data_IF_056516506220
#
_entry.id   IF_056516506220
#
_cell.length_a   1.000
_cell.length_b   1.000
_cell.length_c   1.000
_cell.angle_alpha   90.00
_cell.angle_beta   90.00
_cell.angle_gamma   90.00
#
_symmetry.space_group_name_H-M   'P 1'
#
loop_
_entity.id
_entity.type
_entity.pdbx_description
1 polymer ?
#
# COMPACT_ATOMS: atom_id res chain seq x y z
N UNK A 1 18.57 -12.26 -0.74
CA UNK A 1 19.09 -12.68 -2.32
C UNK A 1 18.35 -12.02 -3.19
N UNK A 2 19.31 -11.03 -4.16
CA UNK A 2 19.16 -10.14 -4.93
C UNK A 2 18.41 -11.32 -6.45
N UNK A 3 17.11 -10.90 -6.57
CA UNK A 3 16.79 -12.25 -7.74
C UNK A 3 16.76 -11.00 -9.08
N UNK A 4 17.00 -9.69 -9.18
CA UNK A 4 16.87 -9.03 -10.34
C UNK A 4 17.75 -9.55 -11.01
N UNK A 5 17.48 -9.18 -12.38
CA UNK A 5 18.11 -9.44 -13.79
C UNK A 5 18.31 -7.98 -14.05
N UNK A 6 19.08 -8.14 -14.95
CA UNK A 6 19.47 -6.53 -15.85
C UNK A 6 18.37 -5.56 -16.21
N UNK A 7 16.79 -6.06 -16.27
CA UNK A 7 15.67 -5.38 -16.62
C UNK A 7 14.79 -5.32 -15.69
N UNK A 8 15.16 -6.21 -14.81
CA UNK A 8 14.04 -6.65 -13.61
C UNK A 8 13.50 -5.65 -12.57
N UNK A 9 12.51 -5.15 -12.27
CA UNK A 9 11.96 -4.02 -11.14
C UNK A 9 11.45 -5.16 -10.09
N UNK A 10 11.82 -4.92 -8.98
CA UNK A 10 11.73 -5.20 -7.32
C UNK A 10 10.27 -4.42 -7.01
N UNK A 11 9.21 -5.27 -6.42
CA UNK A 11 7.88 -4.15 -6.11
C UNK A 11 7.64 -5.21 -5.22
N UNK A 12 7.60 -4.43 -3.92
CA UNK A 12 6.79 -4.90 -2.63
C UNK A 12 5.70 -4.45 -2.25
N UNK A 13 5.02 -4.78 -1.86
CA UNK A 13 3.94 -4.92 -1.03
C UNK A 13 3.90 -5.09 0.33
N UNK A 14 3.76 -4.05 1.43
CA UNK A 14 3.62 -4.57 3.09
C UNK A 14 2.53 -4.02 3.59
N UNK A 15 2.14 -4.41 5.04
CA UNK A 15 0.87 -3.70 6.27
C UNK A 15 2.38 -3.71 7.27
N UNK A 16 2.26 -2.48 7.47
CA UNK A 16 3.37 -1.73 8.36
C UNK A 16 2.66 -2.35 10.20
N UNK A 17 1.47 -2.81 10.14
CA UNK A 17 0.49 -2.67 11.33
C UNK A 17 0.70 -1.05 11.73
N UNK A 18 -0.23 -0.28 11.76
CA UNK A 18 -0.06 1.17 12.18
C UNK A 18 1.24 1.80 12.27
N UNK A 19 2.33 1.82 11.38
CA UNK A 19 3.12 2.73 11.34
C UNK A 19 2.64 4.47 11.36
N UNK A 20 2.64 4.63 12.94
CA UNK A 20 2.54 5.87 13.40
C UNK A 20 3.68 6.67 13.92
N UNK A 21 3.43 8.04 13.11
CA UNK A 21 4.95 8.71 13.60
C UNK A 21 4.42 10.31 14.67
N UNK A 22 3.24 10.35 14.38
CA UNK A 22 2.34 11.87 15.14
C UNK A 22 1.31 11.22 15.85
N UNK A 23 0.80 10.30 15.77
CA UNK A 23 -0.63 9.96 15.92
C UNK A 23 -0.74 8.86 16.95
N UNK A 24 0.28 9.37 18.03
CA UNK A 24 0.18 7.50 19.06
C UNK A 24 -0.57 7.87 20.06
N UNK A 25 -0.64 6.77 21.04
CA UNK A 25 -1.42 5.85 21.89
C UNK A 25 -3.09 6.35 21.58
N UNK A 26 -3.69 6.04 20.53
CA UNK A 26 -4.46 5.01 19.69
C UNK A 26 -5.35 4.26 20.02
N UNK A 27 -4.55 3.04 20.53
CA UNK A 27 -5.05 1.57 20.80
C UNK A 27 -4.24 0.75 20.07
N UNK A 28 -3.74 1.71 18.79
CA UNK A 28 -3.11 0.68 17.92
C UNK A 28 -1.85 1.39 17.16
N UNK A 29 -0.63 0.81 17.27
CA UNK A 29 0.59 0.67 16.52
C UNK A 29 1.34 1.11 17.69
N UNK A 30 2.31 2.17 17.81
CA UNK A 30 3.06 2.70 19.01
C UNK A 30 2.32 3.66 20.23
N UNK A 31 2.40 3.48 21.39
CA UNK A 31 1.98 4.55 22.41
C UNK A 31 2.80 5.87 22.41
N UNK A 32 4.23 5.56 22.02
CA UNK A 32 4.81 6.99 21.90
C UNK A 32 6.06 6.90 21.18
N UNK A 33 6.86 7.65 21.51
CA UNK A 33 8.16 7.96 20.73
C UNK A 33 8.89 7.34 20.58
N UNK A 34 9.15 6.52 21.93
CA UNK A 34 10.26 4.97 22.12
C UNK A 34 9.90 4.15 21.36
N UNK A 35 8.63 3.50 21.57
CA UNK A 35 8.19 2.76 20.78
C UNK A 35 7.90 2.77 19.10
N UNK A 36 7.37 3.95 18.50
CA UNK A 36 8.05 4.43 17.60
C UNK A 36 9.66 4.25 16.83
N UNK A 37 10.30 4.77 17.28
CA UNK A 37 11.67 4.70 17.35
C UNK A 37 12.19 3.16 17.08
N UNK A 38 11.46 2.33 17.70
CA UNK A 38 12.01 0.52 17.91
C UNK A 38 11.35 0.34 16.46
N UNK A 39 9.97 0.33 16.37
CA UNK A 39 8.86 0.12 14.94
C UNK A 39 9.87 0.54 13.87
N UNK A 40 9.84 1.78 13.58
CA UNK A 40 10.74 2.37 12.66
C UNK A 40 12.15 1.36 12.45
N UNK A 41 12.60 1.07 13.14
CA UNK A 41 14.84 0.59 13.44
C UNK A 41 13.90 -0.76 12.94
N UNK A 42 13.40 -1.60 13.11
CA UNK A 42 12.90 -2.41 12.79
C UNK A 42 12.44 -2.47 10.96
N UNK A 43 11.31 -1.76 11.09
CA UNK A 43 10.83 -1.75 9.23
C UNK A 43 11.69 -1.12 8.44
N UNK A 44 12.67 0.07 8.97
CA UNK A 44 14.26 0.94 7.91
C UNK A 44 14.64 0.00 7.30
N UNK A 45 15.30 -1.63 8.78
CA UNK A 45 15.92 -2.12 7.99
C UNK A 45 15.39 -3.07 7.53
N UNK A 46 14.13 -3.64 7.73
CA UNK A 46 13.86 -4.91 6.68
C UNK A 46 13.53 -4.29 5.31
N UNK A 47 13.15 -2.77 5.66
CA UNK A 47 12.66 -2.38 4.13
C UNK A 47 14.24 -2.51 3.23
N UNK A 48 15.20 -1.84 3.77
CA UNK A 48 16.75 -1.45 3.15
C UNK A 48 17.17 -2.99 2.89
N UNK A 49 16.60 -4.28 3.42
CA UNK A 49 17.34 -5.37 3.46
C UNK A 49 16.80 -5.81 2.09
N UNK A 50 15.68 -5.75 1.48
CA UNK A 50 14.55 -6.35 0.73
C UNK A 50 15.14 -5.42 -0.77
N UNK A 51 15.21 -4.13 -0.28
CA UNK A 51 15.98 -3.31 -1.37
C UNK A 51 14.88 -2.83 -2.91
N UNK A 52 13.85 -2.77 -2.16
CA UNK A 52 13.08 -2.86 -3.51
C UNK A 52 12.87 -1.36 -4.43
N UNK A 53 12.99 -1.62 -5.47
CA UNK A 53 12.37 -0.60 -6.47
C UNK A 53 11.12 0.63 -6.30
N UNK A 54 9.83 -0.42 -5.82
CA UNK A 54 8.75 0.02 -5.71
C UNK A 54 8.21 -0.27 -4.55
N UNK A 55 7.81 0.44 -3.55
CA UNK A 55 6.94 -0.01 -2.24
C UNK A 55 5.46 0.52 -2.35
N UNK A 56 4.41 -0.51 -1.87
CA UNK A 56 3.26 -0.16 -1.39
C UNK A 56 3.51 -1.02 0.22
N UNK A 57 2.35 0.19 0.64
CA UNK A 57 2.30 -0.12 2.30
C UNK A 57 0.54 0.28 2.30
N UNK A 58 0.10 -0.77 3.34
CA UNK A 58 -0.82 -0.29 4.04
C UNK A 58 -0.73 -0.20 5.67
N UNK A 59 -1.71 -0.04 6.23
CA UNK A 59 -1.69 0.57 7.83
C UNK A 59 -0.32 1.77 7.53
N UNK A 60 0.00 2.10 7.05
CA UNK A 60 0.97 3.52 7.26
C UNK A 60 0.29 5.04 7.58
N UNK A 61 0.41 5.52 8.22
CA UNK A 61 -0.29 7.03 8.98
C UNK A 61 -0.79 7.75 7.81
N UNK A 62 -1.96 8.49 8.33
CA UNK A 62 -2.50 9.62 7.49
C UNK A 62 -1.60 10.70 7.10
N UNK A 63 -1.66 11.83 6.21
CA UNK A 63 -0.81 12.77 6.19
C UNK A 63 0.43 12.32 5.43
N UNK A 64 1.49 12.72 5.36
CA UNK A 64 2.95 12.76 4.86
C UNK A 64 4.11 12.65 5.48
N UNK A 65 4.09 12.34 6.75
CA UNK A 65 5.04 12.68 7.65
C UNK A 65 6.03 10.92 7.53
N UNK A 66 4.90 10.04 8.01
CA UNK A 66 5.10 8.55 8.03
C UNK A 66 6.20 7.91 6.68
N UNK A 67 4.92 8.55 5.23
CA UNK A 67 5.75 8.25 3.81
C UNK A 67 7.28 9.11 3.73
N UNK A 68 7.81 10.44 4.23
CA UNK A 68 8.60 11.01 3.82
C UNK A 68 9.76 10.76 5.47
N UNK A 69 9.27 10.05 6.06
CA UNK A 69 10.21 9.38 6.98
C UNK A 69 10.69 8.10 6.33
N UNK A 70 10.21 7.23 5.98
CA UNK A 70 10.89 6.22 5.15
C UNK A 70 11.13 5.78 3.97
N UNK A 71 10.85 7.10 3.10
CA UNK A 71 11.75 7.84 1.97
C UNK A 71 13.29 8.14 2.29
N UNK A 72 12.95 8.79 3.68
CA UNK A 72 14.74 9.00 4.05
C UNK A 72 15.17 8.09 4.49
N UNK A 73 14.42 7.58 5.37
CA UNK A 73 15.17 5.71 5.49
C UNK A 73 16.45 4.88 4.55
N UNK A 74 15.07 4.88 3.82
CA UNK A 74 15.57 4.16 2.63
C UNK A 74 16.65 4.90 1.67
N UNK A 75 16.93 6.17 1.49
CA UNK A 75 17.39 6.49 1.05
C UNK A 75 18.65 6.69 1.65
N UNK A 76 19.18 7.03 3.10
CA UNK A 76 20.35 6.63 3.71
C UNK A 76 20.59 5.24 4.41
N UNK A 77 19.66 4.25 4.20
CA UNK A 77 20.58 2.72 4.30
C UNK A 77 20.47 1.94 3.46
N UNK A 78 20.29 2.54 2.08
CA UNK A 78 20.32 1.97 0.62
C UNK A 78 21.46 2.85 0.08
N UNK A 79 21.67 4.11 -0.13
CA UNK A 79 22.21 5.17 -0.79
C UNK A 79 21.78 5.02 -2.62
N UNK A 80 20.52 4.68 -2.37
CA UNK A 80 19.50 4.96 -3.24
C UNK A 80 18.67 6.21 -3.51
N UNK A 81 18.20 7.38 -4.15
CA UNK A 81 17.36 8.15 -3.96
C UNK A 81 15.82 7.68 -3.87
N UNK A 82 15.69 7.65 -2.80
CA UNK A 82 13.23 7.38 -2.95
C UNK A 82 13.20 8.66 -2.61
N UNK A 83 12.29 8.59 -3.12
CA UNK A 83 10.58 9.62 -2.75
C UNK A 83 9.28 8.92 -2.42
N UNK A 84 8.33 9.58 -2.25
CA UNK A 84 7.03 8.98 -2.29
C UNK A 84 5.73 9.80 -2.85
N UNK A 85 4.92 9.48 -2.63
CA UNK A 85 3.37 9.54 -3.62
C UNK A 85 2.78 10.82 -2.81
N UNK A 86 2.50 11.88 -3.19
CA UNK A 86 2.00 12.76 -2.28
C UNK A 86 0.22 12.62 -2.41
N UNK A 87 -0.38 12.20 -1.77
CA UNK A 87 -1.75 12.23 -2.13
C UNK A 87 -2.69 13.10 -1.44
N UNK A 88 -1.83 14.15 -0.86
CA UNK A 88 -2.62 15.36 -0.45
C UNK A 88 -3.20 15.23 1.13
N UNK A 89 -2.51 13.89 1.82
CA UNK A 89 -2.87 13.67 2.93
C UNK A 89 -4.61 13.64 3.45
N UNK A 90 -5.17 13.09 4.26
CA UNK A 90 -6.55 12.74 4.32
C UNK A 90 -7.56 11.95 4.54
N UNK A 91 -8.41 11.67 5.42
CA UNK A 91 -9.24 12.15 6.54
C UNK A 91 -10.53 11.32 6.19
N UNK A 92 -10.34 10.04 6.72
CA UNK A 92 -12.16 9.45 7.04
C UNK A 92 -12.03 8.95 8.25
N UNK A 93 -11.53 9.47 9.23
CA UNK A 93 -11.30 9.81 10.62
C UNK A 93 -10.71 8.37 10.65
N UNK A 94 -9.77 7.57 9.42
CA UNK A 94 -8.94 6.20 9.79
C UNK A 94 -7.78 7.13 10.23
N UNK A 95 -6.89 6.51 11.47
CA UNK A 95 -5.54 6.83 11.49
C UNK A 95 -4.39 6.12 10.45
N UNK A 96 -4.80 5.25 9.50
CA UNK A 96 -3.87 4.99 8.41
C UNK A 96 -4.32 5.24 7.11
N UNK A 97 -3.83 4.75 6.19
CA UNK A 97 -4.38 4.61 4.71
C UNK A 97 -2.84 3.84 4.11
N UNK A 98 -3.05 3.82 2.51
CA UNK A 98 -2.10 2.99 1.93
C UNK A 98 -1.39 4.21 1.39
N UNK A 99 -0.26 3.57 1.05
CA UNK A 99 1.11 5.05 0.48
C UNK A 99 2.09 4.25 -0.38
N UNK A 100 2.83 5.22 -1.13
CA UNK A 100 3.78 4.56 -2.39
C UNK A 100 5.42 5.14 -1.50
N UNK A 101 6.21 4.75 -2.01
CA UNK A 101 7.21 5.32 -1.64
C UNK A 101 8.43 4.34 -2.96
N UNK A 102 8.46 5.06 -3.73
CA UNK A 102 9.80 4.35 -5.10
C UNK A 102 11.26 4.90 -4.78
N UNK A 103 12.17 4.39 -5.20
CA UNK A 103 13.38 4.88 -6.20
C UNK A 103 13.42 5.59 -7.45
N UNK A 104 13.73 6.92 -7.27
CA UNK A 104 13.53 7.79 -8.02
C UNK A 104 14.89 8.00 -9.29
N UNK A 105 15.63 7.31 -8.50
CA UNK A 105 16.98 7.15 -9.47
C UNK A 105 16.45 5.83 -10.71
N UNK A 106 15.26 5.33 -10.53
CA UNK A 106 14.61 4.39 -11.56
C UNK A 106 13.13 4.07 -11.90
N UNK A 107 12.12 4.84 -11.14
CA UNK A 107 11.03 5.28 -11.13
C UNK A 107 10.51 6.81 -11.33
N UNK A 108 9.66 7.28 -12.15
CA UNK A 108 9.19 8.33 -12.20
C UNK A 108 7.32 8.06 -12.04
N UNK A 109 6.40 9.01 -11.22
CA UNK A 109 5.12 9.00 -11.17
C UNK A 109 4.50 8.98 -12.79
N UNK A 110 3.49 8.43 -13.20
CA UNK A 110 2.96 8.95 -14.60
C UNK A 110 1.73 8.70 -14.36
N UNK A 111 1.08 10.02 -14.72
CA UNK A 111 -0.03 10.82 -14.09
C UNK A 111 -0.12 10.78 -12.42
N UNK A 112 -1.61 11.16 -12.33
CA UNK A 112 -2.16 11.69 -10.93
C UNK A 112 -2.43 10.15 -10.18
N UNK A 113 -2.42 10.32 -8.72
CA UNK A 113 -2.81 9.27 -7.87
C UNK A 113 -4.47 9.14 -8.31
N UNK A 114 -4.79 7.71 -8.44
CA UNK A 114 -6.44 7.61 -8.45
C UNK A 114 -6.74 6.41 -6.99
N UNK A 115 -8.26 6.97 -6.40
CA UNK A 115 -8.29 5.88 -5.91
C UNK A 115 -9.31 5.45 -6.30
N UNK A 116 -9.14 3.61 -5.54
CA UNK A 116 -10.14 2.81 -6.45
C UNK A 116 -11.61 2.67 -5.76
N UNK A 117 -12.50 3.48 -5.43
CA UNK A 117 -13.62 3.25 -4.74
C UNK A 117 -14.57 4.24 -4.73
N UNK A 118 -16.09 4.34 -4.71
CA UNK A 118 -16.46 5.43 -4.48
C UNK A 118 -16.65 5.87 -3.31
N UNK A 119 -16.43 7.47 -2.78
CA UNK A 119 -15.89 8.09 -1.73
C UNK A 119 -14.34 7.72 -0.93
N UNK A 120 -13.80 8.44 -0.53
CA UNK A 120 -12.73 9.09 0.21
C UNK A 120 -11.77 7.52 0.90
N UNK A 121 -12.00 6.40 0.03
CA UNK A 121 -11.62 5.69 0.79
C UNK A 121 -9.56 5.17 0.68
N UNK A 122 -8.68 5.89 1.52
CA UNK A 122 -7.85 5.67 1.51
C UNK A 122 -6.87 4.38 1.59
N UNK A 123 -7.61 3.51 1.55
CA UNK A 123 -6.77 2.06 1.79
C UNK A 123 -7.00 1.58 0.37
N UNK A 124 -7.31 2.41 -0.86
CA UNK A 124 -7.13 1.45 -2.03
C UNK A 124 -6.87 2.51 -3.03
N UNK A 125 -5.95 2.21 -3.68
CA UNK A 125 -5.43 3.18 -4.64
C UNK A 125 -4.45 2.46 -5.44
N UNK A 126 -4.41 3.64 -6.60
CA UNK A 126 -3.64 3.03 -7.87
C UNK A 126 -3.03 4.08 -8.19
N UNK A 127 -1.39 3.82 -8.53
CA UNK A 127 -0.38 4.99 -9.45
C UNK A 127 0.75 4.21 -10.04
N UNK A 128 0.68 4.83 -11.82
CA UNK A 128 0.70 4.45 -12.61
C UNK A 128 2.29 4.89 -12.59
N UNK A 129 3.65 4.20 -12.79
CA UNK A 129 4.72 4.37 -12.94
C UNK A 129 5.35 4.36 -13.80
N UNK A 130 6.69 5.01 -14.37
CA UNK A 130 7.01 4.60 -15.75
C UNK A 130 8.75 4.61 -14.91
N UNK A 131 8.79 3.11 -15.76
CA UNK A 131 10.74 3.16 -15.65
C UNK A 131 11.52 4.00 -16.78
N UNK A 132 12.70 4.50 -15.99
CA UNK A 132 13.40 5.51 -16.70
C UNK A 132 14.10 4.85 -17.67
N UNK A 133 14.65 3.44 -17.46
CA UNK A 133 15.19 2.80 -18.72
C UNK A 133 14.60 2.49 -20.08
N UNK A 134 13.92 1.90 -19.72
CA UNK A 134 12.66 1.71 -20.93
C UNK A 134 12.24 2.40 -21.39
N UNK A 135 11.67 3.46 -20.62
CA UNK A 135 10.25 4.38 -21.27
C UNK A 135 8.64 3.07 -21.05
N UNK A 136 9.03 1.86 -20.09
CA UNK A 136 7.42 1.17 -20.17
C UNK A 136 7.02 1.86 -18.71
N UNK A 137 5.29 2.00 -19.02
CA UNK A 137 4.54 2.54 -17.95
C UNK A 137 3.92 1.04 -17.63
N UNK A 138 3.50 1.36 -15.88
CA UNK A 138 2.90 0.07 -15.65
C UNK A 138 1.79 0.55 -14.35
N UNK A 139 0.87 0.17 -13.63
CA UNK A 139 -0.15 0.89 -12.99
C UNK A 139 0.29 -0.74 -11.83
N UNK A 140 0.18 0.43 -10.67
CA UNK A 140 0.33 -0.52 -9.12
C UNK A 140 -1.03 0.07 -8.51
N UNK A 141 -1.83 -1.13 -7.89
CA UNK A 141 -2.76 -0.57 -7.09
C UNK A 141 -2.01 -1.42 -5.47
N UNK A 142 -3.03 -0.82 -4.73
CA UNK A 142 -1.91 -1.19 -3.47
C UNK A 142 -3.62 -0.77 -2.93
N UNK A 143 -3.93 -2.02 -2.23
CA UNK A 143 -5.39 -2.48 -1.51
C UNK A 143 -5.13 -2.68 -0.24
N UNK A 144 -6.23 -2.04 1.08
CA UNK A 144 -6.05 -3.00 2.52
C UNK A 144 -7.93 -3.70 2.47
N UNK A 145 -8.06 -4.32 2.07
CA UNK A 145 -9.28 -4.87 2.67
C UNK A 145 -9.97 -5.11 4.04
N UNK A 146 -11.40 -5.24 3.63
CA UNK A 146 -11.91 -5.28 5.30
C UNK A 146 -11.46 -6.72 6.12
N UNK A 147 -11.07 -6.77 7.35
CA UNK A 147 -10.17 -7.73 8.18
C UNK A 147 -11.76 -7.94 8.47
N UNK A 148 -11.21 -9.26 8.86
CA UNK A 148 -12.22 -10.67 9.52
C UNK A 148 -12.52 -10.67 11.14
N UNK A 149 -11.96 -9.45 11.62
CA UNK A 149 -12.21 -8.57 12.93
C UNK A 149 -13.86 -8.24 13.08
N UNK A 150 -14.22 -9.07 14.43
CA UNK A 150 -15.96 -8.45 14.76
C UNK A 150 -16.51 -9.77 14.20
N UNK A 151 -17.98 -9.46 14.61
CA UNK A 151 -18.99 -10.93 14.16
C UNK A 151 -19.66 -10.66 12.97
N UNK A 152 -19.84 -9.30 12.11
CA UNK A 152 -20.04 -9.16 10.84
C UNK A 152 -21.90 -9.41 10.80
N UNK A 153 -23.20 -9.44 9.94
CA UNK A 153 -24.28 -10.02 9.83
C UNK A 153 -24.43 -10.17 8.57
N UNK A 154 -25.67 -10.84 8.33
CA UNK A 154 -26.45 -11.03 6.67
C UNK A 154 -24.94 -12.26 5.68
N UNK A 155 -24.53 -11.47 4.95
CA UNK A 155 -23.19 -11.71 4.13
C UNK A 155 -22.28 -12.06 4.73
N UNK A 156 -22.19 -10.47 5.71
CA UNK A 156 -20.98 -10.57 6.55
C UNK A 156 -20.79 -11.90 7.55
N UNK A 157 -21.36 -12.31 8.22
CA UNK A 157 -21.42 -13.34 9.08
C UNK A 157 -20.34 -14.33 8.63
N UNK A 158 -19.74 -14.82 9.97
CA UNK A 158 -19.10 -15.74 9.63
C UNK A 158 -20.51 -17.54 9.59
N UNK A 159 -20.65 -18.05 8.60
CA UNK A 159 -20.46 -19.05 8.20
C UNK A 159 -19.89 -20.51 8.75
N UNK A 160 -19.33 -20.49 8.85
CA UNK A 160 -18.10 -21.10 9.15
C UNK A 160 -17.94 -22.51 7.83
N UNK A 161 -18.09 -21.31 6.71
CA UNK A 161 -17.55 -22.29 5.36
C UNK A 161 -16.15 -22.24 5.07
N UNK A 162 -15.28 -21.64 5.75
CA UNK A 162 -14.10 -20.70 5.70
C UNK A 162 -13.50 -19.93 4.81
N UNK A 163 -14.91 -18.64 4.57
CA UNK A 163 -14.36 -17.63 4.32
C UNK A 163 -14.31 -16.80 5.55
N UNK A 164 -14.86 -16.90 6.63
CA UNK A 164 -14.77 -16.25 7.56
C UNK A 164 -15.91 -15.00 7.89
N UNK A 165 -15.66 -13.90 8.80
CA UNK A 165 -16.26 -12.89 8.77
C UNK A 165 -16.08 -11.78 7.60
N UNK A 166 -17.08 -10.80 7.32
CA UNK A 166 -16.99 -9.74 6.41
C UNK A 166 -16.66 -9.94 5.01
N UNK A 167 -16.87 -11.25 4.73
CA UNK A 167 -16.42 -11.92 3.29
C UNK A 167 -17.29 -11.05 2.00
N UNK A 168 -18.35 -11.00 2.36
CA UNK A 168 -19.46 -9.80 1.41
C UNK A 168 -18.78 -8.67 1.01
N UNK A 169 -17.92 -7.76 2.35
CA UNK A 169 -17.46 -6.77 2.01
C UNK A 169 -16.28 -7.00 0.87
N UNK A 170 -15.29 -7.84 1.37
CA UNK A 170 -14.85 -8.74 0.47
C UNK A 170 -14.43 -8.57 -1.06
N UNK A 171 -15.71 -9.10 -1.01
CA UNK A 171 -16.13 -9.23 -2.12
C UNK A 171 -16.64 -8.09 -2.95
N UNK A 172 -17.06 -7.52 -2.28
CA UNK A 172 -17.69 -5.98 -2.97
C UNK A 172 -16.16 -4.84 -3.04
N UNK A 173 -15.54 -4.93 -2.48
CA UNK A 173 -14.27 -4.08 -2.57
C UNK A 173 -13.49 -4.71 -3.77
N UNK A 174 -12.99 -6.32 -4.03
CA UNK A 174 -12.33 -6.67 -5.30
C UNK A 174 -13.00 -6.03 -6.71
N UNK A 175 -14.55 -6.22 -6.39
CA UNK A 175 -15.19 -6.33 -7.75
C UNK A 175 -15.26 -4.63 -7.52
N UNK A 176 -15.26 -3.86 -6.76
CA UNK A 176 -14.95 -2.35 -7.03
C UNK A 176 -13.13 -2.13 -7.81
N UNK A 177 -12.17 -2.97 -7.13
CA UNK A 177 -11.12 -2.73 -7.51
C UNK A 177 -10.65 -2.90 -8.76
N UNK A 178 -11.66 -4.24 -9.25
CA UNK A 178 -11.70 -4.00 -10.95
C UNK A 178 -12.55 -3.99 -11.91
N UNK A 179 -13.58 -3.29 -11.32
CA UNK A 179 -14.28 -1.92 -12.26
C UNK A 179 -13.18 -1.29 -12.50
N UNK A 180 -12.63 -0.63 -11.35
CA UNK A 180 -11.70 0.35 -11.86
C UNK A 180 -10.35 0.53 -12.58
N UNK A 181 -10.48 -0.83 -12.58
CA UNK A 181 -8.94 -1.10 -13.67
C UNK A 181 -9.20 -1.08 -15.00
N UNK A 182 -10.20 -0.96 -15.51
CA UNK A 182 -10.60 -0.23 -16.96
C UNK A 182 -10.66 1.22 -17.11
N UNK A 183 -11.01 2.20 -16.20
CA UNK A 183 -11.24 3.24 -16.05
C UNK A 183 -9.71 4.36 -16.00
N UNK A 184 -9.16 2.88 -14.84
CA UNK A 184 -7.57 3.19 -14.54
C UNK A 184 -6.70 2.86 -15.89
N UNK A 185 -6.76 2.06 -16.35
CA UNK A 185 -5.74 1.63 -17.66
C UNK A 185 -6.31 2.75 -18.76
N UNK A 186 -7.30 3.12 -19.09
CA UNK A 186 -8.05 4.39 -20.07
C UNK A 186 -7.28 5.75 -19.21
N UNK A 187 -7.14 6.17 -18.36
CA UNK A 187 -6.67 7.07 -17.86
C UNK A 187 -5.07 7.30 -18.03
N UNK A 188 -4.53 6.02 -17.47
CA UNK A 188 -2.88 6.43 -17.57
C UNK A 188 -2.30 5.68 -18.64
N UNK A 189 -3.46 5.02 -19.83
CA UNK A 189 -2.73 5.24 -20.88
C UNK A 189 -2.19 3.30 -21.42
N UNK A 190 -1.88 2.63 -20.27
CA UNK A 190 -1.71 1.31 -20.11
C UNK A 190 -1.98 0.61 -19.68
N UNK A 191 -2.06 -1.33 -19.68
CA UNK A 191 -3.00 -2.51 -19.72
C UNK A 191 -2.69 -3.49 -18.54
N UNK A 192 -0.79 -2.93 -18.35
CA UNK A 192 0.22 -3.67 -17.34
C UNK A 192 -0.01 -2.83 -15.82
N UNK A 193 -0.70 -4.09 -15.03
CA UNK A 193 -0.84 -3.96 -13.58
C UNK A 193 -0.59 -4.97 -12.58
N UNK A 194 -0.14 -4.25 -11.46
CA UNK A 194 0.01 -4.68 -10.42
C UNK A 194 -0.77 -4.89 -9.38
N UNK A 195 -2.07 -5.60 -8.57
CA UNK A 195 -3.09 -5.75 -7.93
C UNK A 195 -1.99 -5.91 -6.57
N UNK A 196 -1.60 -5.45 -5.46
CA UNK A 196 -1.58 -5.98 -4.64
C UNK A 196 -1.89 -5.30 -3.07
N UNK A 197 -1.51 -5.94 -1.56
CA UNK A 197 -2.00 -5.55 -0.62
C UNK A 197 -2.13 -6.19 0.23
N UNK A 198 -2.97 -5.88 1.25
CA UNK A 198 -3.26 -6.66 2.33
C UNK A 198 -4.95 -7.01 1.92
N UNK A 199 -5.11 -8.13 1.26
CA UNK A 199 -6.24 -8.72 1.11
C UNK A 199 -7.46 -8.64 2.13
N UNK A 200 -6.85 -9.23 3.07
CA UNK A 200 -7.71 -10.15 4.54
C UNK A 200 -8.47 -11.05 3.91
N UNK A 201 -7.68 -11.88 3.26
CA UNK A 201 -8.26 -13.31 2.35
C UNK A 201 -7.53 -14.44 2.76
N UNK A 202 -8.27 -15.37 3.06
CA UNK A 202 -7.36 -16.88 2.38
C UNK A 202 -7.08 -17.04 1.34
N UNK A 203 -6.20 -17.93 0.83
CA UNK A 203 -5.73 -18.15 -0.76
C UNK A 203 -6.93 -19.01 -1.04
N UNK A 204 -7.72 -19.70 -0.11
CA UNK A 204 -9.08 -20.83 -0.50
C UNK A 204 -10.29 -19.61 -0.53
N UNK A 205 -10.41 -18.63 -0.27
CA UNK A 205 -11.63 -17.57 -0.23
C UNK A 205 -11.93 -17.66 -1.51
N UNK A 206 -13.16 -17.61 -2.24
CA UNK A 206 -14.24 -17.70 -3.09
C UNK A 206 -14.52 -16.08 -3.38
#
# INVERSE_FOLDING_TARGET
IDMRGEHTLLVCCMNLEYYLVENWGTGYGPDNQSEHNKQRAKVSKALAKINADLYGFVEIEQGQSALAELAADLSKNTGRKFSYINDGGSANGSYTKAGYVYCSDVLEPHGSLRYNNEGVDNRKKTQAFREKATGEVFLYSVNHFKAKSGKGSGDNADKGDGQGTYNGDRVREAKSVLNHYGSDSYYYGDEDILIMGDLNAYAMED
#
